data_IF_590083530903
#
_entry.id   IF_590083530903
#
_cell.length_a   1.000
_cell.length_b   1.000
_cell.length_c   1.000
_cell.angle_alpha   90.00
_cell.angle_beta   90.00
_cell.angle_gamma   90.00
#
_symmetry.space_group_name_H-M   'P 1'
#
loop_
_entity.id
_entity.type
_entity.pdbx_description
1 polymer ?
#
# COMPACT_ATOMS: atom_id res chain seq x y z
N UNK A 1 10.54 37.28 -11.24
CA UNK A 1 10.28 36.03 -9.88
C UNK A 1 11.41 34.77 -9.88
N UNK A 2 11.98 34.20 -8.63
CA UNK A 2 12.75 33.65 -8.13
C UNK A 2 12.07 32.28 -8.92
N UNK A 3 12.76 30.80 -9.40
CA UNK A 3 12.49 30.12 -9.81
C UNK A 3 11.46 29.06 -8.73
N UNK A 4 10.48 28.73 -8.88
CA UNK A 4 10.13 27.39 -8.05
C UNK A 4 11.13 26.18 -7.88
N UNK A 5 10.98 25.43 -6.77
CA UNK A 5 12.01 24.35 -6.24
C UNK A 5 11.63 23.10 -7.57
N UNK A 6 12.81 22.63 -7.51
CA UNK A 6 13.27 21.61 -9.17
C UNK A 6 12.49 20.43 -8.43
N UNK A 7 12.73 19.90 -7.21
CA UNK A 7 12.14 18.94 -6.45
C UNK A 7 10.59 18.15 -6.93
N UNK A 8 9.97 18.93 -7.30
CA UNK A 8 8.68 18.58 -8.06
C UNK A 8 8.41 18.92 -9.61
N UNK A 9 9.71 19.48 -10.42
CA UNK A 9 9.65 19.60 -11.68
C UNK A 9 9.04 18.88 -12.76
N UNK A 10 9.40 17.44 -11.79
CA UNK A 10 9.31 16.11 -12.93
C UNK A 10 7.62 15.33 -12.22
N UNK A 11 7.30 15.93 -10.85
CA UNK A 11 5.86 15.12 -10.91
C UNK A 11 4.64 15.47 -12.06
N UNK A 12 4.09 14.16 -12.28
CA UNK A 12 2.82 14.70 -12.99
C UNK A 12 1.14 14.63 -12.13
N UNK A 13 0.24 15.11 -12.20
CA UNK A 13 -0.87 14.44 -11.53
C UNK A 13 -0.52 12.97 -11.67
N UNK A 14 -1.45 12.46 -10.66
CA UNK A 14 -1.41 11.24 -10.03
C UNK A 14 -2.25 10.38 -11.39
N UNK A 15 -1.67 9.36 -11.42
CA UNK A 15 -2.44 8.23 -13.04
C UNK A 15 -3.85 8.19 -11.78
N UNK A 16 -3.82 7.58 -10.69
CA UNK A 16 -5.03 6.83 -10.04
C UNK A 16 -5.93 7.95 -9.62
N UNK A 17 -5.53 9.28 -9.57
CA UNK A 17 -6.79 9.76 -9.37
C UNK A 17 -6.91 11.00 -11.04
N UNK A 18 -6.67 10.93 -11.63
CA UNK A 18 -6.71 11.04 -13.64
C UNK A 18 -7.99 10.07 -13.80
N UNK A 19 -7.26 8.76 -13.46
CA UNK A 19 -8.14 7.90 -14.09
C UNK A 19 -9.62 7.67 -13.18
N UNK A 20 -9.83 7.79 -11.85
CA UNK A 20 -10.75 7.99 -11.18
C UNK A 20 -11.84 9.24 -12.01
N UNK A 21 -11.33 10.44 -12.13
CA UNK A 21 -11.39 11.53 -12.47
C UNK A 21 -12.46 11.06 -13.97
N UNK A 22 -11.97 10.49 -15.10
CA UNK A 22 -12.01 10.01 -16.35
C UNK A 22 -13.49 9.07 -16.32
N UNK A 23 -13.42 7.79 -15.17
CA UNK A 23 -14.48 7.05 -14.91
C UNK A 23 -15.55 7.48 -14.25
N UNK A 24 -15.33 8.76 -13.49
CA UNK A 24 -16.91 9.42 -13.31
C UNK A 24 -17.41 10.64 -14.46
N UNK A 25 -16.33 10.99 -15.41
CA UNK A 25 -17.03 11.90 -16.64
C UNK A 25 -17.79 11.04 -17.22
N UNK A 26 -17.63 9.35 -17.09
CA UNK A 26 -18.20 8.72 -18.41
C UNK A 26 -19.17 7.77 -17.23
N UNK A 27 -19.39 7.81 -16.35
CA UNK A 27 -20.40 7.29 -15.54
C UNK A 27 -19.67 5.71 -15.71
N UNK A 28 -18.55 5.20 -15.72
CA UNK A 28 -17.84 4.34 -15.46
C UNK A 28 -17.67 3.51 -14.40
N UNK A 29 -17.88 2.08 -14.27
CA UNK A 29 -17.57 1.32 -13.05
C UNK A 29 -16.18 1.81 -12.43
N UNK A 30 -16.15 2.08 -11.38
CA UNK A 30 -15.01 2.90 -10.98
C UNK A 30 -13.76 2.27 -10.33
N UNK A 31 -12.99 0.97 -11.03
CA UNK A 31 -12.20 -0.13 -10.43
C UNK A 31 -10.48 0.45 -10.49
N UNK A 32 -10.64 2.01 -10.90
CA UNK A 32 -9.18 2.29 -10.63
C UNK A 32 -8.30 2.71 -9.31
N UNK A 33 -9.14 3.33 -8.72
CA UNK A 33 -8.99 3.74 -7.47
C UNK A 33 -9.14 2.80 -6.33
N UNK A 34 -8.11 1.95 -5.52
CA UNK A 34 -8.67 1.06 -4.49
C UNK A 34 -9.14 1.52 -3.36
N UNK A 35 -9.92 1.27 -2.97
CA UNK A 35 -10.81 1.90 -1.68
C UNK A 35 -12.39 0.92 -2.05
N UNK A 36 -12.63 0.54 -0.42
CA UNK A 36 -14.05 -0.11 -0.54
C UNK A 36 -14.78 0.68 -0.64
N UNK A 37 -16.04 0.10 -1.22
CA UNK A 37 -17.47 0.73 -1.30
C UNK A 37 -19.01 0.18 -0.42
N UNK A 38 -17.86 -0.80 0.80
CA UNK A 38 -18.92 -1.12 1.93
C UNK A 38 -18.17 -0.76 3.21
N UNK A 39 -19.07 -0.75 4.51
CA UNK A 39 -18.68 0.36 5.48
C UNK A 39 -18.21 -0.59 6.19
N UNK A 40 -17.35 0.57 7.09
CA UNK A 40 -16.54 -0.30 7.73
C UNK A 40 -17.23 -0.85 9.06
N UNK A 41 -16.58 -1.83 10.18
CA UNK A 41 -17.42 -2.08 11.36
C UNK A 41 -18.11 -1.61 11.80
N UNK A 42 -19.30 -1.74 12.22
CA UNK A 42 -20.17 -1.66 12.98
C UNK A 42 -20.14 -0.88 14.49
N UNK A 43 -18.92 -1.64 15.11
CA UNK A 43 -18.12 -1.02 16.59
C UNK A 43 -17.57 -0.17 16.54
N UNK A 44 -16.67 0.15 15.62
CA UNK A 44 -16.02 1.61 15.01
C UNK A 44 -16.99 2.82 15.03
N UNK A 45 -17.83 2.53 14.03
CA UNK A 45 -18.84 3.59 13.65
C UNK A 45 -19.82 3.93 14.82
N UNK A 46 -20.17 3.35 15.77
CA UNK A 46 -20.69 3.40 17.15
C UNK A 46 -19.38 4.21 18.10
N UNK A 47 -18.95 4.26 18.26
CA UNK A 47 -17.34 4.37 18.93
C UNK A 47 -17.30 5.69 18.58
N UNK A 48 -17.56 6.43 17.13
CA UNK A 48 -17.33 7.80 16.61
C UNK A 48 -18.59 8.16 16.96
N UNK A 49 -19.53 7.72 16.77
CA UNK A 49 -20.94 8.76 17.27
C UNK A 49 -20.76 9.05 18.42
N UNK A 50 -20.15 7.87 19.73
CA UNK A 50 -19.83 8.57 20.84
C UNK A 50 -18.72 9.14 20.95
N UNK A 51 -17.74 8.99 20.33
CA UNK A 51 -16.19 10.44 20.69
C UNK A 51 -17.02 11.80 20.06
N UNK A 52 -17.76 11.74 19.36
CA UNK A 52 -18.37 13.36 19.01
C UNK A 52 -18.73 13.79 19.92
N UNK A 53 -19.73 13.71 21.17
CA UNK A 53 -19.71 14.12 22.27
C UNK A 53 -18.88 14.19 23.59
N UNK A 54 -17.84 13.49 23.56
CA UNK A 54 -16.64 13.43 23.94
C UNK A 54 -15.50 14.06 24.20
N UNK A 55 -15.00 14.64 25.21
CA UNK A 55 -13.85 15.64 25.09
C UNK A 55 -12.53 15.23 24.23
N UNK A 56 -12.21 14.91 23.12
CA UNK A 56 -11.30 14.21 22.28
C UNK A 56 -11.23 15.24 20.91
N UNK A 57 -11.63 16.52 21.17
CA UNK A 57 -11.73 17.21 20.44
C UNK A 57 -10.11 18.58 20.20
N UNK A 58 -9.55 18.41 21.40
CA UNK A 58 -7.95 18.76 21.50
C UNK A 58 -6.90 17.85 20.64
N UNK A 59 -5.64 17.88 20.35
CA UNK A 59 -4.89 17.74 20.36
C UNK A 59 -4.38 16.73 21.20
N UNK A 60 -4.31 15.46 20.69
CA UNK A 60 -3.65 14.03 21.52
C UNK A 60 -1.82 14.44 21.37
N UNK A 61 -1.30 13.60 22.24
CA UNK A 61 0.10 13.61 22.37
C UNK A 61 0.66 13.72 20.76
N UNK A 62 1.91 13.73 20.26
CA UNK A 62 1.69 14.47 18.61
C UNK A 62 1.71 13.01 17.87
N UNK A 63 2.93 12.02 18.66
CA UNK A 63 3.11 10.52 18.45
C UNK A 63 1.87 9.50 18.27
N UNK A 64 0.79 10.02 18.69
CA UNK A 64 -0.35 9.20 19.15
C UNK A 64 -1.13 9.25 20.58
N UNK A 65 -2.32 9.53 20.70
CA UNK A 65 -2.96 9.15 21.79
C UNK A 65 -2.45 7.32 23.01
N UNK A 66 -2.25 7.66 23.84
CA UNK A 66 -1.69 6.51 24.70
C UNK A 66 -2.60 5.31 24.20
N UNK A 67 -4.01 5.40 25.12
CA UNK A 67 -4.97 3.79 24.62
C UNK A 67 -4.86 3.52 23.13
N UNK A 68 -4.39 4.33 22.19
CA UNK A 68 -4.57 3.67 20.47
C UNK A 68 -3.26 3.19 20.70
N UNK A 69 -1.94 4.06 21.15
CA UNK A 69 -0.58 3.24 21.05
C UNK A 69 -0.82 1.66 21.64
N UNK A 70 -1.21 1.52 22.34
CA UNK A 70 -1.09 0.51 23.77
C UNK A 70 -2.31 -0.64 23.09
N UNK A 71 -3.18 -0.10 22.29
CA UNK A 71 -4.07 -1.33 21.80
C UNK A 71 -3.35 -1.51 20.22
N UNK A 72 -2.86 -1.09 19.62
CA UNK A 72 -2.01 -1.28 18.70
C UNK A 72 -0.52 -1.87 18.76
N UNK A 73 -0.20 -1.79 19.81
CA UNK A 73 0.89 -2.72 20.48
C UNK A 73 0.70 -3.82 20.83
N UNK A 74 -0.33 -4.13 21.95
CA UNK A 74 -0.81 -5.42 22.14
C UNK A 74 -1.44 -6.34 20.47
N UNK A 75 -1.82 -5.50 19.67
CA UNK A 75 -1.99 -6.49 18.16
C UNK A 75 -0.99 -6.66 17.45
N UNK A 76 0.17 -5.82 17.58
CA UNK A 76 1.22 -5.92 16.74
C UNK A 76 2.53 -7.02 17.49
N UNK A 77 2.34 -6.86 18.78
CA UNK A 77 3.17 -7.56 19.45
C UNK A 77 2.92 -9.47 19.37
N UNK A 78 1.54 -9.13 19.20
CA UNK A 78 1.02 -10.71 18.40
C UNK A 78 1.01 -11.33 17.59
N UNK A 79 1.28 -10.13 16.67
CA UNK A 79 1.42 -10.72 15.21
C UNK A 79 2.42 -10.77 14.78
N UNK A 80 3.73 -9.96 15.14
CA UNK A 80 4.57 -10.13 15.07
C UNK A 80 5.93 -10.96 15.90
N UNK A 81 5.02 -11.73 16.96
CA UNK A 81 5.84 -12.30 17.56
C UNK A 81 6.60 -11.73 18.91
N UNK A 82 6.89 -10.35 19.18
CA UNK A 82 7.66 -9.66 20.14
C UNK A 82 7.00 -9.00 20.36
N UNK A 83 7.27 -8.54 21.56
CA UNK A 83 7.02 -7.56 22.26
C UNK A 83 7.03 -5.72 22.00
N UNK A 84 6.09 -4.71 21.79
CA UNK A 84 6.42 -3.55 21.69
C UNK A 84 6.23 -2.96 22.42
N UNK A 85 6.97 -1.90 22.54
CA UNK A 85 6.53 -0.68 23.59
C UNK A 85 5.92 0.62 23.03
N UNK A 86 4.59 0.47 23.53
CA UNK A 86 3.66 1.79 22.89
C UNK A 86 3.77 3.15 22.85
N UNK A 87 5.43 3.65 24.00
CA UNK A 87 5.73 4.47 24.61
C UNK A 87 6.87 4.69 23.18
N UNK A 88 7.76 3.94 23.19
CA UNK A 88 9.16 4.19 22.61
C UNK A 88 8.92 4.01 21.20
N UNK A 89 8.14 2.65 20.67
CA UNK A 89 8.50 2.28 19.40
C UNK A 89 7.54 2.43 18.50
N UNK A 90 6.48 2.89 18.77
CA UNK A 90 5.04 3.65 17.67
C UNK A 90 5.28 4.98 17.57
N UNK A 91 4.44 5.31 16.25
CA UNK A 91 4.21 6.65 15.84
C UNK A 91 3.22 6.49 15.11
N UNK A 92 1.93 7.12 15.36
CA UNK A 92 0.31 7.13 14.80
C UNK A 92 0.68 8.29 13.87
N UNK A 93 0.22 7.92 12.59
CA UNK A 93 0.65 9.09 11.82
C UNK A 93 -0.68 9.34 10.60
N UNK A 94 -0.79 10.12 10.10
CA UNK A 94 -1.91 10.86 9.33
C UNK A 94 -2.11 9.49 7.71
N UNK A 95 -2.40 8.82 8.17
CA UNK A 95 -1.84 7.20 7.00
C UNK A 95 -0.94 6.79 6.73
N UNK A 96 -0.98 5.34 6.23
CA UNK A 96 0.83 5.26 5.57
C UNK A 96 1.26 6.08 4.52
N UNK A 97 0.76 6.91 4.04
CA UNK A 97 1.66 7.52 2.91
C UNK A 97 2.35 8.94 4.18
N UNK A 98 1.58 9.47 5.07
CA UNK A 98 2.85 10.37 6.09
C UNK A 98 3.87 9.04 6.72
N UNK A 99 3.39 7.79 7.14
CA UNK A 99 4.46 6.95 7.83
C UNK A 99 5.30 6.57 6.84
N UNK A 100 5.30 6.64 5.56
CA UNK A 100 6.70 6.40 4.56
C UNK A 100 7.43 7.43 4.74
N UNK A 101 6.65 8.67 4.53
CA UNK A 101 7.06 9.68 4.50
C UNK A 101 8.25 10.44 5.45
N UNK A 102 7.38 10.23 6.36
CA UNK A 102 8.35 10.30 8.18
C UNK A 102 9.67 9.42 7.99
N UNK A 103 9.55 7.91 7.68
CA UNK A 103 10.60 7.05 7.95
C UNK A 103 11.45 7.75 6.79
N UNK A 104 11.00 7.64 5.78
CA UNK A 104 12.07 8.33 4.57
C UNK A 104 12.79 9.77 4.71
N UNK A 105 12.26 10.55 5.30
CA UNK A 105 12.96 11.71 6.13
C UNK A 105 13.95 11.56 7.19
N UNK A 106 13.77 10.27 8.32
CA UNK A 106 14.25 9.36 8.95
C UNK A 106 15.43 8.88 8.81
N UNK A 107 16.04 7.99 7.77
CA UNK A 107 16.78 7.49 7.18
C UNK A 107 17.65 8.48 6.15
N UNK A 108 17.07 8.71 5.39
CA UNK A 108 17.72 9.07 3.78
C UNK A 108 17.98 10.70 3.80
N UNK A 109 19.39 11.11 3.51
CA UNK A 109 19.99 12.20 3.36
C UNK A 109 19.76 12.80 1.95
N UNK A 110 19.64 13.91 1.75
CA UNK A 110 20.12 14.46 0.41
C UNK A 110 21.35 13.62 -0.46
N UNK A 111 20.84 13.08 -1.52
CA UNK A 111 21.99 12.33 -2.32
C UNK A 111 22.31 10.99 -1.71
N UNK A 112 21.62 10.40 -1.01
CA UNK A 112 21.29 9.02 -0.34
C UNK A 112 20.98 8.78 -1.19
N UNK A 113 20.79 7.15 -2.05
CA UNK A 113 20.24 5.87 -2.69
C UNK A 113 19.60 5.26 -2.07
N UNK A 114 18.39 4.89 -2.52
CA UNK A 114 17.11 4.03 -2.18
C UNK A 114 16.75 2.85 -3.45
N UNK A 115 16.62 1.64 -3.01
CA UNK A 115 15.82 0.83 -3.71
C UNK A 115 14.76 1.00 -3.69
N UNK A 116 13.76 0.56 -4.72
CA UNK A 116 12.14 0.38 -4.65
C UNK A 116 12.44 -0.60 -6.20
N UNK A 117 11.29 -1.38 -5.32
CA UNK A 117 10.90 -2.72 -6.47
C UNK A 117 10.02 -1.91 -7.64
N UNK A 118 10.07 -2.60 -9.09
CA UNK A 118 9.16 -2.19 -9.87
C UNK A 118 8.24 -3.21 -10.46
N UNK A 119 7.01 -3.03 -10.50
CA UNK A 119 6.39 -2.10 -10.38
C UNK A 119 6.28 -1.93 -8.71
N UNK A 120 5.72 -0.31 -8.52
CA UNK A 120 5.61 0.20 -7.44
C UNK A 120 4.25 1.14 -7.63
N UNK A 121 3.84 1.82 -6.27
CA UNK A 121 2.95 2.28 -5.57
C UNK A 121 3.08 3.66 -5.78
N UNK A 122 3.14 4.48 -6.67
CA UNK A 122 3.22 5.95 -6.80
C UNK A 122 4.05 6.85 -5.91
N UNK A 123 3.50 6.85 -4.69
CA UNK A 123 4.19 7.61 -3.77
C UNK A 123 5.84 6.75 -3.27
N UNK A 124 5.93 5.59 -3.82
CA UNK A 124 7.98 5.60 -3.17
C UNK A 124 8.57 6.06 -3.98
N UNK A 125 8.94 5.72 -5.22
CA UNK A 125 9.38 7.39 -6.10
C UNK A 125 9.62 8.38 -5.82
N UNK A 126 8.17 9.17 -5.66
CA UNK A 126 8.28 10.53 -4.79
C UNK A 126 8.76 10.57 -3.26
N UNK A 127 7.67 10.31 -2.33
CA UNK A 127 8.92 10.23 -1.57
C UNK A 127 10.49 10.09 -1.26
N UNK A 128 11.43 9.24 -2.26
CA UNK A 128 12.43 9.13 -2.10
C UNK A 128 13.05 10.84 -2.77
N UNK A 129 12.54 11.44 -4.18
CA UNK A 129 12.89 12.09 -4.86
C UNK A 129 12.34 13.85 -3.32
N UNK A 130 11.07 13.61 -2.88
CA UNK A 130 11.11 14.58 -1.81
C UNK A 130 11.84 14.46 -0.29
N UNK A 131 12.76 13.58 -0.23
CA UNK A 131 13.41 13.47 0.72
C UNK A 131 14.60 13.51 0.50
N UNK A 132 14.87 13.95 -0.65
CA UNK A 132 16.21 14.57 -1.56
C UNK A 132 17.19 13.32 -1.85
N UNK A 133 16.88 12.03 -1.71
CA UNK A 133 16.93 10.60 -2.00
C UNK A 133 16.83 10.20 -3.50
N UNK A 134 17.88 9.18 -3.90
CA UNK A 134 18.13 8.87 -5.47
C UNK A 134 17.46 7.34 -5.60
N UNK A 135 15.98 7.25 -6.25
CA UNK A 135 15.77 5.69 -6.20
C UNK A 135 16.49 5.07 -7.16
N UNK A 136 16.93 4.02 -6.59
CA UNK A 136 17.34 2.80 -7.61
C UNK A 136 16.22 1.57 -7.72
N UNK A 137 15.70 1.74 -9.00
CA UNK A 137 14.74 0.53 -9.70
C UNK A 137 15.21 -0.91 -9.58
N UNK A 138 14.27 -1.71 -9.09
CA UNK A 138 15.24 -3.35 -9.44
C UNK A 138 13.72 -4.09 -10.05
N UNK A 139 13.34 -4.36 -11.07
CA UNK A 139 12.64 -5.35 -11.52
C UNK A 139 11.74 -6.05 -10.88
N UNK A 140 10.67 -6.49 -10.83
CA UNK A 140 9.86 -7.80 -10.45
C UNK A 140 9.21 -7.75 -11.90
N UNK A 141 9.53 -9.18 -12.48
CA UNK A 141 9.51 -10.03 -13.26
C UNK A 141 7.80 -10.28 -13.51
N UNK A 142 6.87 -9.79 -14.77
CA UNK A 142 4.88 -10.39 -14.99
C UNK A 142 5.88 -11.80 -15.39
N UNK A 143 4.78 -12.76 -15.27
CA UNK A 143 3.49 -13.00 -14.98
C UNK A 143 3.60 -13.32 -12.57
N UNK A 144 4.94 -13.64 -12.27
CA UNK A 144 5.37 -13.78 -11.09
C UNK A 144 5.58 -12.77 -10.24
N UNK A 145 6.44 -12.03 -11.05
CA UNK A 145 6.79 -10.96 -10.32
C UNK A 145 7.69 -11.24 -9.06
N UNK A 146 8.66 -12.00 -9.48
CA UNK A 146 9.91 -12.35 -8.98
C UNK A 146 10.81 -11.70 -9.36
N UNK A 147 12.14 -11.67 -8.35
CA UNK A 147 13.00 -10.59 -8.52
C UNK A 147 14.28 -11.26 -9.25
N UNK A 148 15.37 -10.77 -9.75
CA UNK A 148 16.41 -11.35 -9.79
C UNK A 148 17.69 -10.76 -8.60
N UNK A 149 18.28 -12.63 -8.22
CA UNK A 149 18.75 -11.94 -7.55
C UNK A 149 19.79 -11.06 -7.28
N UNK A 150 20.77 -11.66 -8.94
CA UNK A 150 21.67 -10.84 -9.19
C UNK A 150 21.97 -8.96 -9.24
N UNK A 151 20.72 -8.57 -10.35
CA UNK A 151 20.11 -7.05 -10.11
C UNK A 151 19.91 -6.68 -8.93
N UNK A 152 19.16 -7.74 -7.98
CA UNK A 152 18.77 -6.93 -6.20
C UNK A 152 20.64 -6.80 -5.97
N UNK A 153 21.53 -7.47 -6.28
CA UNK A 153 22.35 -7.30 -5.18
C UNK A 153 23.40 -6.28 -6.09
N UNK A 154 23.56 -6.43 -7.42
CA UNK A 154 23.78 -4.83 -8.26
C UNK A 154 23.56 -3.70 -7.72
N UNK A 155 22.11 -3.62 -7.44
CA UNK A 155 21.56 -2.40 -6.31
C UNK A 155 22.15 -1.76 -5.29
N UNK A 156 22.73 -3.08 -4.70
CA UNK A 156 22.92 -3.04 -3.13
C UNK A 156 24.53 -2.54 -3.08
N UNK A 157 24.91 -2.98 -3.85
CA UNK A 157 26.66 -2.95 -4.42
C UNK A 157 26.81 -1.14 -4.36
N UNK A 158 25.13 -0.27 -4.98
CA UNK A 158 25.76 1.10 -4.46
C UNK A 158 25.34 1.60 -3.61
N UNK A 159 25.44 1.30 -2.22
CA UNK A 159 25.36 1.19 -1.36
C UNK A 159 24.09 2.32 -0.68
N UNK A 160 23.32 1.54 -1.04
CA UNK A 160 22.09 2.16 -0.77
C UNK A 160 21.37 2.62 0.79
N UNK A 161 20.86 3.76 0.85
CA UNK A 161 20.40 3.98 2.62
C UNK A 161 19.60 2.67 3.43
N UNK A 162 18.81 2.94 2.20
CA UNK A 162 17.48 2.44 2.14
C UNK A 162 16.98 1.09 0.98
N UNK A 163 15.74 0.15 1.70
CA UNK A 163 15.43 -0.42 0.55
C UNK A 163 13.35 -0.25 1.24
N UNK A 164 12.48 0.24 0.25
CA UNK A 164 11.83 0.07 0.43
C UNK A 164 10.71 -1.74 -0.52
N UNK A 165 10.04 -1.82 1.07
CA UNK A 165 9.14 -3.06 0.46
C UNK A 165 7.84 -3.33 0.88
N UNK A 166 7.21 -3.29 -0.23
CA UNK A 166 5.51 -3.76 -0.18
C UNK A 166 5.06 -4.73 -0.37
N UNK A 167 4.52 -5.28 0.76
CA UNK A 167 3.99 -6.65 1.37
C UNK A 167 2.98 -6.95 1.91
N UNK A 168 1.63 -7.11 1.47
CA UNK A 168 1.78 -7.89 0.10
C UNK A 168 1.57 -6.24 -1.16
N UNK A 169 1.83 -6.59 -2.16
CA UNK A 169 2.35 -5.73 -3.50
C UNK A 169 1.21 -4.54 -3.96
N UNK A 170 1.40 -3.75 -4.14
CA UNK A 170 0.47 -3.18 -4.68
C UNK A 170 1.41 -2.25 -6.04
N UNK A 171 1.18 -2.70 -7.20
CA UNK A 171 -0.11 -3.02 -7.95
C UNK A 171 -0.12 -4.65 -8.00
N UNK A 172 0.72 -5.48 -7.95
CA UNK A 172 0.72 -6.51 -8.63
C UNK A 172 -0.33 -7.69 -7.46
N UNK A 173 -0.38 -7.61 -6.04
CA UNK A 173 -0.73 -8.63 -5.94
C UNK A 173 0.28 -9.73 -4.98
N UNK A 174 1.62 -9.62 -5.32
CA UNK A 174 2.24 -10.59 -4.67
C UNK A 174 2.62 -10.62 -3.75
N UNK A 175 2.62 -11.80 -2.84
CA UNK A 175 3.64 -11.55 -1.54
C UNK A 175 4.68 -12.64 -1.43
N UNK A 176 5.76 -11.53 -0.97
CA UNK A 176 6.73 -12.36 -0.95
C UNK A 176 7.04 -13.33 0.19
N UNK A 177 7.46 -14.60 -0.18
CA UNK A 177 7.95 -15.86 0.24
C UNK A 177 9.07 -15.24 1.41
N UNK A 178 8.83 -16.32 2.46
CA UNK A 178 10.13 -16.00 3.53
C UNK A 178 11.84 -16.29 2.99
N UNK A 179 11.41 -17.42 1.84
CA UNK A 179 12.87 -17.28 1.44
C UNK A 179 13.51 -16.34 0.57
N UNK A 180 12.51 -15.34 -0.53
CA UNK A 180 12.69 -13.97 -0.69
C UNK A 180 13.25 -12.60 -0.09
N UNK A 181 11.96 -12.86 1.52
CA UNK A 181 12.47 -12.16 2.21
C UNK A 181 13.71 -12.12 3.22
N UNK A 182 14.10 -13.40 3.38
CA UNK A 182 15.65 -13.82 3.99
C UNK A 182 16.69 -13.44 2.73
N UNK A 183 16.61 -13.41 2.06
CA UNK A 183 17.67 -13.19 0.38
C UNK A 183 17.54 -11.07 0.81
N UNK A 184 16.48 -10.67 0.89
CA UNK A 184 16.57 -9.53 0.86
C UNK A 184 17.08 -8.85 2.18
N UNK A 185 17.14 -9.55 3.18
CA UNK A 185 17.22 -9.50 4.38
C UNK A 185 18.98 -9.68 5.36
N UNK A 186 19.76 -10.43 4.30
CA UNK A 186 20.54 -10.91 3.93
C UNK A 186 21.60 -9.84 3.69
N UNK A 187 20.95 -9.13 2.30
CA UNK A 187 21.31 -8.14 1.47
C UNK A 187 21.54 -6.78 2.54
N UNK A 188 20.30 -7.00 2.66
CA UNK A 188 20.48 -5.64 3.68
C UNK A 188 21.43 -5.66 5.00
N UNK A 189 21.74 -6.63 5.20
CA UNK A 189 22.58 -7.01 6.32
C UNK A 189 24.55 -6.84 6.01
N UNK A 190 23.99 -7.37 4.98
CA UNK A 190 25.76 -7.58 4.25
C UNK A 190 25.58 -6.19 3.43
N UNK A 191 25.08 -4.87 3.52
CA UNK A 191 25.36 -3.69 2.77
C UNK A 191 24.92 -2.81 4.00
N UNK A 192 24.38 -3.01 4.85
CA UNK A 192 24.51 -1.97 6.11
C UNK A 192 22.93 -0.79 5.54
N UNK A 193 21.84 -1.62 5.21
CA UNK A 193 20.89 -0.65 4.70
C UNK A 193 19.38 -1.01 5.51
N UNK A 194 18.58 0.13 5.58
CA UNK A 194 17.51 -0.08 6.07
C UNK A 194 16.57 -0.62 5.42
N UNK A 195 15.21 -1.28 6.15
CA UNK A 195 14.28 -1.73 4.96
C UNK A 195 12.73 -0.67 5.61
N UNK A 196 12.47 -0.01 5.02
CA UNK A 196 11.03 0.52 5.20
C UNK A 196 10.03 -0.29 4.08
N UNK A 197 8.96 -0.91 5.23
CA UNK A 197 7.72 -1.65 4.80
C UNK A 197 6.91 -1.25 4.80
N UNK A 198 5.73 -0.92 3.35
CA UNK A 198 4.21 -1.00 3.82
C UNK A 198 3.76 -2.21 3.84
N UNK A 199 2.78 -2.46 5.10
CA UNK A 199 2.28 -3.79 5.45
C UNK A 199 1.23 -3.14 4.92
N UNK A 200 0.31 -2.27 4.55
CA UNK A 200 -1.00 -1.74 4.55
C UNK A 200 -2.26 -3.05 3.96
N UNK A 201 -1.93 -3.91 3.62
CA UNK A 201 -2.54 -4.95 3.41
C UNK A 201 -2.38 -6.69 4.30
N UNK A 202 -1.64 -6.25 5.32
CA UNK A 202 -0.84 -7.76 6.35
C UNK A 202 -2.31 -8.40 6.31
N UNK A 203 -3.54 -8.26 6.13
CA UNK A 203 -4.40 -9.08 6.68
C UNK A 203 -5.06 -9.82 4.95
N UNK A 204 -4.99 -9.14 3.88
CA UNK A 204 -5.28 -9.77 3.28
C UNK A 204 -4.29 -10.40 1.99
N UNK A 205 -4.24 -11.38 2.68
CA UNK A 205 -3.38 -12.84 2.28
C UNK A 205 -3.97 -13.98 1.61
N UNK A 206 -4.10 -14.24 0.33
CA UNK A 206 -4.82 -15.43 -0.01
C UNK A 206 -3.80 -16.84 0.09
N UNK A 207 -4.61 -17.91 1.00
CA UNK A 207 -3.92 -19.05 0.51
C UNK A 207 -3.37 -19.50 -0.89
N UNK A 208 -2.12 -19.88 -0.85
CA UNK A 208 -1.57 -20.92 0.30
C UNK A 208 -0.46 -19.90 0.95
N UNK A 209 -0.45 -18.37 0.83
CA UNK A 209 0.32 -17.28 1.13
C UNK A 209 0.38 -16.99 2.28
N UNK A 210 1.18 -16.48 3.19
CA UNK A 210 0.83 -16.16 4.69
C UNK A 210 1.90 -15.05 4.51
N UNK A 211 1.28 -14.00 5.03
CA UNK A 211 2.26 -12.57 5.63
C UNK A 211 3.29 -13.20 6.18
N UNK A 212 4.32 -12.00 6.47
CA UNK A 212 5.67 -12.41 6.75
C UNK A 212 6.08 -10.78 7.52
N UNK A 213 5.92 -10.39 8.88
CA UNK A 213 6.96 -9.26 9.40
C UNK A 213 7.84 -8.95 8.98
N UNK A 214 8.53 -8.50 8.08
CA UNK A 214 9.89 -8.45 7.70
C UNK A 214 10.95 -7.56 9.06
N UNK A 215 10.36 -6.84 9.89
CA UNK A 215 11.08 -6.97 11.17
C UNK A 215 10.81 -8.03 11.95
N UNK A 216 10.28 -9.07 12.19
CA UNK A 216 10.44 -10.28 12.61
C UNK A 216 11.46 -11.46 12.31
N UNK A 217 12.39 -11.11 10.77
CA UNK A 217 13.11 -11.95 10.55
C UNK A 217 14.42 -11.69 11.57
N UNK A 218 15.37 -12.58 11.74
CA UNK A 218 16.54 -12.92 12.63
C UNK A 218 16.98 -11.46 11.85
N UNK A 219 17.71 -10.82 12.95
CA UNK A 219 18.70 -9.30 12.65
C UNK A 219 17.79 -8.45 12.05
N UNK A 220 16.62 -8.27 11.62
CA UNK A 220 16.02 -7.05 10.94
C UNK A 220 15.33 -6.11 11.87
N UNK A 221 14.69 -5.88 13.33
CA UNK A 221 14.54 -5.22 13.63
C UNK A 221 14.99 -4.06 13.89
N UNK A 222 16.60 -4.28 14.20
CA UNK A 222 17.22 -3.18 14.19
C UNK A 222 17.40 -1.68 13.27
N UNK A 223 16.66 -2.88 11.62
CA UNK A 223 17.20 -1.57 10.77
C UNK A 223 15.73 -1.81 10.03
N UNK A 224 14.77 -2.57 10.51
CA UNK A 224 13.34 -2.22 9.85
C UNK A 224 12.50 -0.78 10.76
N UNK A 225 12.04 -0.03 9.37
CA UNK A 225 10.58 0.88 10.14
C UNK A 225 9.22 0.12 9.29
N UNK A 226 8.89 -0.49 10.06
CA UNK A 226 7.24 -1.41 9.71
C UNK A 226 6.20 -0.21 9.49
N UNK A 227 5.92 0.36 8.27
CA UNK A 227 4.79 1.51 7.95
C UNK A 227 3.48 0.60 7.83
N UNK A 228 2.50 0.84 7.97
CA UNK A 228 0.80 0.56 7.71
C UNK A 228 -0.36 1.27 7.92
N UNK A 229 -1.60 1.14 7.69
CA UNK A 229 -2.33 1.89 8.36
C UNK A 229 -3.59 0.95 8.31
N UNK A 230 -4.89 2.02 9.15
CA UNK A 230 -6.14 1.10 9.33
C UNK A 230 -6.94 1.08 8.52
N UNK A 231 -6.85 2.02 7.09
CA UNK A 231 -7.23 2.19 6.54
C UNK A 231 -8.27 0.42 5.37
N UNK A 232 -7.02 -0.35 5.24
CA UNK A 232 -7.89 -1.57 4.30
C UNK A 232 -8.56 -2.53 5.35
N UNK A 233 -7.90 -2.71 6.17
CA UNK A 233 -8.61 -3.61 7.55
C UNK A 233 -9.82 -3.14 7.91
N UNK A 234 -9.87 -2.14 8.03
CA UNK A 234 -11.29 -1.62 8.57
C UNK A 234 -11.91 -1.03 7.68
N UNK A 235 -11.71 -0.36 6.16
CA UNK A 235 -12.65 0.20 5.49
C UNK A 235 -12.68 1.80 5.46
N UNK A 236 -11.61 2.44 6.25
CA UNK A 236 -11.82 3.10 6.75
C UNK A 236 -10.75 4.57 6.11
N UNK A 237 -10.69 3.92 4.72
CA UNK A 237 -9.35 4.97 3.77
C UNK A 237 -9.08 6.20 4.30
N UNK A 238 -10.79 7.22 4.31
CA UNK A 238 -11.02 8.38 4.29
C UNK A 238 -10.41 8.96 5.97
N UNK A 239 -10.13 8.17 6.95
CA UNK A 239 -9.98 8.39 8.37
C UNK A 239 -9.00 8.81 8.12
N UNK A 240 -7.62 8.77 7.36
CA UNK A 240 -6.31 9.08 7.47
C UNK A 240 -5.64 8.76 8.78
N UNK A 241 -5.50 7.40 9.44
CA UNK A 241 -5.16 6.45 10.51
C UNK A 241 -4.27 5.41 10.08
N UNK A 242 -2.85 5.81 10.34
CA UNK A 242 -1.42 4.91 9.76
C UNK A 242 -0.85 5.06 11.20
N UNK A 243 0.68 4.37 10.72
CA UNK A 243 1.59 4.32 11.89
C UNK A 243 3.00 3.67 11.82
N UNK A 244 3.89 3.64 12.50
CA UNK A 244 5.01 3.15 12.09
C UNK A 244 5.54 2.68 13.35
N UNK A 245 5.79 1.24 13.04
CA UNK A 245 6.69 0.52 14.26
C UNK A 245 8.07 0.09 14.02
N UNK A 246 9.13 0.61 14.95
CA UNK A 246 10.41 0.62 14.79
C UNK A 246 11.03 1.26 15.60
N UNK A 247 12.63 0.62 15.80
CA UNK A 247 13.30 0.76 17.37
C UNK A 247 12.90 1.75 18.37
N UNK A 248 13.83 2.13 18.74
CA UNK A 248 13.25 3.19 20.05
C UNK A 248 14.52 4.49 19.27
N UNK A 249 15.01 4.28 19.21
CA UNK A 249 16.22 5.20 18.56
C UNK A 249 15.50 5.88 17.07
N UNK A 250 15.25 4.93 16.21
CA UNK A 250 14.29 5.12 15.49
C UNK A 250 13.20 5.79 15.39
N UNK A 251 12.24 5.26 15.86
CA UNK A 251 10.77 5.95 16.51
C UNK A 251 11.06 7.50 17.08
N UNK A 252 12.45 7.82 17.81
CA UNK A 252 12.53 8.89 18.76
C UNK A 252 12.79 10.13 17.05
N UNK A 253 13.34 9.66 16.54
CA UNK A 253 13.47 10.48 14.95
C UNK A 253 12.51 10.64 14.24
N UNK A 254 12.09 9.71 13.87
CA UNK A 254 10.33 9.68 13.35
C UNK A 254 9.46 10.72 13.99
N UNK A 255 9.38 10.24 15.45
CA UNK A 255 8.66 11.41 16.13
C UNK A 255 8.92 12.74 15.61
N UNK A 256 9.94 13.18 15.83
CA UNK A 256 10.55 14.61 14.85
C UNK A 256 10.13 15.12 14.15
N UNK A 257 10.40 14.27 13.12
CA UNK A 257 9.49 14.24 11.64
C UNK A 257 8.27 14.68 11.16
N UNK A 258 7.54 13.72 12.11
CA UNK A 258 5.67 13.71 11.97
C UNK A 258 5.73 14.88 12.83
N UNK A 259 5.68 15.21 14.30
CA UNK A 259 5.29 16.82 14.57
C UNK A 259 5.77 17.86 13.53
N UNK A 260 7.00 18.07 13.30
CA UNK A 260 6.90 19.34 12.20
C UNK A 260 6.00 19.26 10.84
N UNK A 261 5.84 17.71 10.39
CA UNK A 261 4.92 17.74 9.15
C UNK A 261 3.20 17.92 8.98
N UNK A 262 2.88 17.29 10.63
CA UNK A 262 1.12 17.28 10.74
C UNK A 262 1.07 17.53 12.73
N UNK A 263 1.71 17.67 13.37
CA UNK A 263 1.57 18.14 14.43
C UNK A 263 0.95 16.44 15.24
N UNK A 264 0.04 15.68 14.30
CA UNK A 264 -0.32 14.88 14.93
C UNK A 264 -1.64 13.80 14.21
N UNK A 265 -1.64 12.92 14.46
CA UNK A 265 -3.30 12.56 13.86
C UNK A 265 -4.10 12.75 14.19
N UNK A 266 -5.75 12.99 13.39
CA UNK A 266 -6.67 13.12 14.46
C UNK A 266 -7.05 12.83 15.59
N UNK A 267 -6.97 12.99 16.80
CA UNK A 267 -7.38 12.50 17.87
C UNK A 267 -8.64 11.87 17.63
N UNK A 268 -10.07 12.39 17.58
CA UNK A 268 -11.25 11.47 17.87
C UNK A 268 -11.08 10.11 17.15
N UNK A 269 -10.64 9.92 15.90
CA UNK A 269 -10.54 9.18 14.87
C UNK A 269 -9.88 7.89 15.78
N UNK A 270 -8.51 8.59 16.09
CA UNK A 270 -7.65 7.39 17.18
C UNK A 270 -8.36 6.29 18.32
N UNK A 271 -9.52 7.75 18.76
CA UNK A 271 -9.94 7.24 19.75
C UNK A 271 -11.01 6.22 19.48
N UNK A 272 -11.92 6.54 17.67
CA UNK A 272 -13.04 5.56 17.40
C UNK A 272 -12.42 4.63 16.82
N UNK A 273 -11.66 4.59 16.53
CA UNK A 273 -10.91 3.13 15.74
C UNK A 273 -10.25 1.89 17.08
N UNK A 274 -10.16 2.38 18.50
CA UNK A 274 -9.77 1.37 19.10
C UNK A 274 -10.43 -0.25 19.33
N UNK A 275 -12.04 0.18 19.35
CA UNK A 275 -12.64 -0.93 19.40
C UNK A 275 -11.98 -2.35 18.09
N UNK A 276 -12.30 -1.73 16.73
CA UNK A 276 -11.03 -2.30 15.98
C UNK A 276 -9.88 -2.68 16.46
N UNK A 277 -8.70 -1.95 16.70
CA UNK A 277 -7.38 -2.46 17.17
C UNK A 277 -7.78 -3.58 18.36
N UNK A 278 -8.96 -4.01 18.75
CA UNK A 278 -9.13 -5.36 19.98
C UNK A 278 -9.71 -6.03 19.50
N UNK A 279 -10.37 -6.38 18.16
CA UNK A 279 -10.62 -7.08 17.20
C UNK A 279 -10.37 -8.98 17.62
N UNK A 280 -10.85 -9.79 18.01
CA UNK A 280 -10.50 -11.22 18.06
C UNK A 280 -10.26 -11.15 16.32
N UNK A 281 -9.44 -12.81 16.51
CA UNK A 281 -9.27 -13.60 14.60
C UNK A 281 -10.21 -13.61 13.95
N UNK A 282 -11.28 -13.70 14.56
CA UNK A 282 -12.70 -14.12 14.24
C UNK A 282 -12.87 -12.86 12.87
N UNK A 283 -12.78 -11.62 12.92
CA UNK A 283 -12.62 -10.84 12.74
C UNK A 283 -11.77 -10.93 11.33
N UNK A 284 -10.69 -11.18 11.71
CA UNK A 284 -9.72 -11.32 10.65
C UNK A 284 -9.87 -12.31 9.32
N UNK A 285 -10.40 -13.38 9.95
CA UNK A 285 -10.77 -14.48 9.50
C UNK A 285 -12.05 -14.07 8.55
N UNK A 286 -12.83 -13.35 8.64
CA UNK A 286 -14.25 -13.10 8.66
C UNK A 286 -13.79 -11.78 7.18
N UNK A 287 -12.62 -11.09 7.37
CA UNK A 287 -11.84 -9.97 6.35
C UNK A 287 -11.72 -10.90 5.45
N UNK A 288 -10.76 -12.06 5.45
CA UNK A 288 -10.05 -12.68 4.48
C UNK A 288 -10.86 -13.76 3.94
N UNK A 289 -11.92 -14.18 4.09
CA UNK A 289 -13.10 -14.65 3.49
C UNK A 289 -13.67 -13.75 2.51
N UNK A 290 -13.86 -12.76 3.38
CA UNK A 290 -14.66 -11.44 2.37
C UNK A 290 -13.95 -11.11 1.13
N UNK A 291 -12.51 -11.29 1.18
CA UNK A 291 -11.85 -10.32 -0.09
C UNK A 291 -11.42 -11.82 -0.95
N UNK A 292 -11.11 -12.84 -0.32
CA UNK A 292 -10.88 -13.93 -0.99
C UNK A 292 -12.00 -14.44 -1.84
N UNK A 293 -13.62 -14.03 -1.64
CA UNK A 293 -14.95 -14.09 -2.20
C UNK A 293 -15.04 -13.51 -3.51
N UNK A 294 -14.20 -12.04 -3.12
CA UNK A 294 -14.49 -10.87 -4.42
C UNK A 294 -13.41 -11.61 -5.35
N UNK A 295 -12.03 -11.80 -4.44
CA UNK A 295 -10.89 -12.00 -5.74
C UNK A 295 -11.53 -13.08 -6.85
N UNK A 296 -11.99 -14.19 -6.13
CA UNK A 296 -12.48 -15.92 -7.01
C UNK A 296 -14.03 -14.89 -7.81
N UNK A 297 -14.67 -14.22 -7.34
CA UNK A 297 -15.41 -13.39 -8.46
C UNK A 297 -15.04 -12.94 -9.20
N UNK A 298 -14.25 -12.24 -9.00
CA UNK A 298 -13.84 -11.03 -10.64
C UNK A 298 -12.90 -11.92 -11.15
N UNK A 299 -12.08 -13.08 -10.69
CA UNK A 299 -11.11 -13.39 -11.48
C UNK A 299 -11.67 -14.36 -12.38
N UNK A 300 -12.57 -15.40 -11.89
CA UNK A 300 -12.95 -16.46 -13.03
C UNK A 300 -14.39 -15.79 -13.67
N UNK A 301 -14.77 -14.54 -13.11
CA UNK A 301 -15.27 -13.65 -14.29
C UNK A 301 -14.42 -12.67 -15.51
N UNK A 302 -13.31 -12.44 -14.98
CA UNK A 302 -12.16 -12.26 -16.36
C UNK A 302 -11.58 -13.62 -16.94
N UNK A 303 -11.58 -14.69 -16.46
CA UNK A 303 -11.38 -15.79 -17.10
C UNK A 303 -12.60 -16.31 -17.94
N UNK A 304 -14.12 -16.15 -17.36
CA UNK A 304 -15.16 -16.34 -18.16
C UNK A 304 -15.53 -15.43 -19.57
N UNK A 305 -14.60 -14.35 -19.39
CA UNK A 305 -14.70 -13.73 -20.69
C UNK A 305 -13.37 -13.94 -21.20
N UNK A 306 -12.75 -14.36 -21.16
CA UNK A 306 -11.36 -15.03 -22.11
C UNK A 306 -10.59 -13.84 -21.77
N UNK A 307 -10.14 -13.16 -20.59
CA UNK A 307 -9.29 -11.61 -20.07
C UNK A 307 -8.03 -12.22 -19.80
N UNK A 308 -6.83 -12.28 -20.17
CA UNK A 308 -5.52 -12.42 -19.70
C UNK A 308 -5.22 -11.55 -18.88
N UNK A 309 -4.61 -12.44 -16.93
CA UNK A 309 -4.74 -11.40 -16.23
C UNK A 309 -3.45 -12.42 -15.22
N UNK A 310 -3.22 -11.50 -13.91
CA UNK A 310 -2.43 -12.02 -13.25
C UNK A 310 -3.24 -12.77 -12.07
N UNK A 311 -2.74 -13.49 -10.69
CA UNK A 311 -3.68 -14.04 -9.86
C UNK A 311 -2.96 -13.45 -8.70
N UNK A 312 -3.92 -13.08 -8.24
CA UNK A 312 -3.45 -12.04 -6.84
C UNK A 312 -3.15 -12.93 -5.77
N UNK A 313 -1.87 -12.76 -4.75
CA UNK A 313 -1.43 -13.54 -3.68
C UNK A 313 -2.06 -13.22 -2.89
N UNK A 314 -2.04 -11.60 -2.73
CA UNK A 314 -2.59 -10.79 -1.66
C UNK A 314 -2.70 -9.57 -2.20
N UNK A 315 -3.50 -8.49 -1.46
CA UNK A 315 -4.28 -7.33 -1.71
C UNK A 315 -5.42 -7.17 -2.70
N UNK A 316 -6.09 -6.36 -2.81
CA UNK A 316 -7.05 -6.75 -3.88
C UNK A 316 -6.82 -6.02 -5.08
N UNK A 317 -5.62 -6.52 -5.80
CA UNK A 317 -5.56 -6.05 -7.05
C UNK A 317 -5.11 -6.72 -8.34
N UNK A 318 -5.61 -6.79 -9.41
CA UNK A 318 -5.20 -7.63 -10.29
C UNK A 318 -4.73 -7.22 -11.66
N UNK A 319 -3.82 -7.52 -11.99
CA UNK A 319 -2.99 -6.66 -13.73
C UNK A 319 -3.77 -7.75 -15.21
N UNK A 320 -4.66 -7.00 -15.90
CA UNK A 320 -4.98 -7.49 -16.91
C UNK A 320 -4.02 -7.27 -17.81
N UNK A 321 -3.85 -8.23 -18.78
CA UNK A 321 -2.71 -8.02 -20.17
C UNK A 321 -4.00 -7.97 -21.17
N UNK A 322 -3.51 -6.59 -22.04
CA UNK A 322 -4.21 -6.15 -23.09
C UNK A 322 -3.41 -6.10 -24.52
N UNK A 323 -2.62 -6.55 -24.66
CA UNK A 323 -1.49 -7.07 -25.57
C UNK A 323 -2.41 -7.29 -27.09
N UNK A 324 -3.50 -8.33 -26.74
CA UNK A 324 -4.38 -8.90 -28.05
C UNK A 324 -4.70 -7.37 -28.66
N UNK A 325 -5.00 -6.52 -27.83
CA UNK A 325 -6.16 -5.30 -28.48
C UNK A 325 -5.49 -4.44 -29.19
N UNK A 326 -4.23 -4.56 -29.45
CA UNK A 326 -3.38 -3.72 -30.42
C UNK A 326 -2.89 -2.32 -29.81
N UNK A 327 -3.25 -1.74 -28.71
CA UNK A 327 -3.10 -0.28 -28.54
C UNK A 327 -1.73 -0.23 -28.38
N UNK A 328 -1.19 1.02 -28.53
CA UNK A 328 -0.07 1.31 -27.99
C UNK A 328 0.33 1.62 -26.93
N UNK A 329 -0.65 2.24 -26.07
CA UNK A 329 -0.54 3.15 -25.01
C UNK A 329 -1.49 2.29 -23.78
N UNK A 330 -1.23 1.90 -22.52
CA UNK A 330 -2.17 1.28 -21.89
C UNK A 330 -3.12 2.29 -21.41
N UNK A 331 -2.64 3.83 -21.67
CA UNK A 331 -3.52 4.80 -21.07
C UNK A 331 -4.26 5.26 -22.07
N UNK A 332 -4.22 4.80 -23.32
CA UNK A 332 -5.57 5.36 -24.28
C UNK A 332 -6.17 3.67 -24.53
N UNK A 333 -5.81 2.81 -23.85
CA UNK A 333 -6.57 1.73 -23.47
C UNK A 333 -7.80 2.32 -22.74
N UNK A 334 -6.99 2.52 -21.37
CA UNK A 334 -8.00 2.97 -19.73
C UNK A 334 -8.66 3.45 -20.37
N UNK A 335 -8.86 4.88 -20.85
CA UNK A 335 -9.74 5.72 -21.67
C UNK A 335 -10.83 6.00 -22.16
N UNK A 336 -10.39 4.42 -23.37
CA UNK A 336 -11.42 4.01 -24.12
C UNK A 336 -11.94 3.11 -23.14
N UNK A 337 -11.08 2.04 -22.32
CA UNK A 337 -12.26 1.34 -21.96
C UNK A 337 -13.03 2.23 -21.08
N UNK A 338 -12.83 2.99 -20.02
CA UNK A 338 -13.38 4.21 -19.27
C UNK A 338 -15.11 4.43 -20.02
N UNK A 339 -14.70 5.04 -21.46
CA UNK A 339 -15.66 5.49 -22.34
C UNK A 339 -16.47 4.70 -22.77
N UNK A 340 -16.09 3.68 -23.90
CA UNK A 340 -17.14 2.97 -24.81
C UNK A 340 -17.43 1.49 -23.87
N UNK A 341 -16.65 1.11 -22.88
CA UNK A 341 -17.10 0.04 -22.25
C UNK A 341 -17.41 0.32 -20.62
N UNK A 342 -17.35 1.37 -20.18
CA UNK A 342 -17.71 1.82 -18.79
C UNK A 342 -16.93 1.24 -18.25
N UNK A 343 -16.15 0.91 -17.79
CA UNK A 343 -14.96 0.19 -16.34
C UNK A 343 -13.54 1.13 -16.30
N UNK A 344 -13.61 1.69 -15.24
CA UNK A 344 -12.12 2.46 -15.17
C UNK A 344 -11.22 1.46 -14.43
N UNK A 345 -10.01 1.66 -15.20
CA UNK A 345 -8.77 0.55 -14.88
C UNK A 345 -7.66 2.08 -14.60
N UNK A 346 -6.67 1.60 -13.85
CA UNK A 346 -5.27 1.99 -14.04
C UNK A 346 -4.06 1.53 -15.32
N UNK A 347 -3.16 2.63 -15.76
CA UNK A 347 -2.56 1.85 -16.86
C UNK A 347 -1.56 1.42 -16.17
N UNK A 348 -0.98 0.25 -16.47
CA UNK A 348 -0.02 -0.20 -15.41
C UNK A 348 1.25 0.51 -15.94
N UNK A 349 1.83 0.81 -17.05
CA UNK A 349 3.09 2.01 -17.39
C UNK A 349 3.16 2.77 -15.81
N UNK A 350 2.26 3.10 -15.46
CA UNK A 350 2.52 4.09 -14.08
C UNK A 350 3.04 3.21 -13.12
N UNK A 351 2.80 2.65 -12.39
CA UNK A 351 3.88 1.98 -12.05
C UNK A 351 4.71 0.94 -12.02
N UNK A 352 5.45 1.04 -13.39
CA UNK A 352 6.91 0.16 -13.98
C UNK A 352 7.30 1.18 -14.48
N UNK A 353 8.74 1.08 -14.41
CA UNK A 353 10.32 1.89 -14.81
C UNK A 353 10.54 0.97 -15.99
N UNK A 354 10.40 0.28 -16.05
CA UNK A 354 10.63 -0.92 -17.32
C UNK A 354 9.43 -0.03 -18.67
N UNK A 355 9.78 -0.51 -19.39
CA UNK A 355 8.19 -0.27 -20.89
C UNK A 355 7.44 -1.28 -20.77
N UNK A 356 7.34 -1.42 -19.84
CA UNK A 356 5.64 -2.25 -19.24
C UNK A 356 4.16 -1.32 -19.87
N UNK A 357 3.58 -1.54 -21.04
CA UNK A 357 2.78 -0.98 -21.11
C UNK A 357 1.47 -1.51 -22.30
N UNK A 358 1.31 -2.88 -21.70
CA UNK A 358 0.43 -3.86 -22.25
C UNK A 358 -0.14 -4.51 -20.86
N UNK A 359 -0.14 -3.74 -19.66
CA UNK A 359 -1.04 -4.49 -18.12
C UNK A 359 -2.00 -3.39 -18.47
N UNK A 360 -3.05 -3.63 -17.32
CA UNK A 360 -3.62 -2.10 -16.80
C UNK A 360 -4.03 -2.87 -15.40
N UNK A 361 -4.41 -2.42 -14.47
CA UNK A 361 -4.86 -2.55 -12.60
C UNK A 361 -6.14 -2.33 -13.09
N UNK A 362 -6.75 -3.54 -12.05
CA UNK A 362 -8.13 -3.24 -11.63
C UNK A 362 -8.30 -3.68 -9.96
N UNK A 363 -8.70 -2.93 -9.28
CA UNK A 363 -9.32 -3.63 -7.96
C UNK A 363 -10.79 -3.87 -7.74
N UNK A 364 -10.46 -5.20 -6.78
CA UNK A 364 -11.70 -5.83 -6.82
C UNK A 364 -12.45 -5.66 -5.31
N UNK A 365 -11.68 -4.23 -4.20
CA UNK A 365 -12.66 -4.33 -3.33
C UNK A 365 -13.29 -3.62 -3.32
N UNK A 366 -14.75 -4.19 -4.09
CA UNK A 366 -16.15 -3.92 -4.19
C UNK A 366 -17.38 -4.48 -3.64
N UNK A 367 -18.87 -4.08 -3.67
CA UNK A 367 -19.96 -4.70 -3.26
C UNK A 367 -19.80 -5.87 -4.65
N UNK A 368 -20.34 -6.80 -4.46
CA UNK A 368 -20.49 -8.09 -5.64
C UNK A 368 -21.18 -7.43 -6.91
N UNK A 369 -22.73 -6.89 -6.54
CA UNK A 369 -23.05 -5.80 -7.60
C UNK A 369 -22.51 -5.24 -8.38
N UNK A 370 -21.91 -4.81 -7.77
CA UNK A 370 -20.60 -3.57 -8.58
C UNK A 370 -19.45 -4.23 -9.32
N UNK A 371 -19.08 -5.54 -8.81
CA UNK A 371 -18.25 -6.17 -9.63
C UNK A 371 -18.61 -7.34 -10.34
N UNK A 372 -20.10 -7.27 -10.53
CA UNK A 372 -20.87 -8.29 -11.45
C UNK A 372 -21.52 -7.30 -12.49
N UNK A 373 -21.80 -5.98 -12.07
CA UNK A 373 -21.88 -4.87 -13.11
C UNK A 373 -20.32 -4.63 -13.76
N UNK A 374 -19.24 -4.16 -13.30
CA UNK A 374 -18.55 -4.33 -13.95
C UNK A 374 -17.57 -5.28 -15.47
N UNK A 375 -17.70 -6.85 -14.54
CA UNK A 375 -17.93 -8.00 -15.68
C UNK A 375 -18.96 -8.05 -16.79
N UNK A 376 -19.75 -7.55 -16.30
CA UNK A 376 -20.92 -7.77 -17.61
C UNK A 376 -20.70 -6.53 -18.63
N UNK A 377 -20.49 -5.89 -18.15
CA UNK A 377 -19.95 -4.16 -18.89
C UNK A 377 -18.52 -4.86 -19.90
N UNK A 378 -17.53 -5.45 -18.87
CA UNK A 378 -16.25 -6.15 -19.45
C UNK A 378 -16.60 -6.77 -20.89
N UNK A 379 -17.74 -8.07 -20.82
CA UNK A 379 -18.25 -8.44 -21.99
C UNK A 379 -18.08 -7.98 -23.54
N UNK A 380 -17.81 -6.63 -23.34
CA UNK A 380 -17.86 -5.62 -24.71
C UNK A 380 -16.84 -5.68 -25.28
N UNK A 381 -15.30 -6.51 -24.43
CA UNK A 381 -14.01 -6.48 -24.93
C UNK A 381 -14.04 -7.56 -25.56
N UNK A 382 -15.08 -8.72 -25.76
CA UNK A 382 -14.92 -10.33 -26.99
C UNK A 382 -15.21 -9.53 -27.89
N UNK A 383 -15.30 -8.52 -28.17
CA UNK A 383 -16.02 -7.85 -29.93
C UNK A 383 -14.98 -6.92 -30.37
N UNK A 384 -14.26 -7.14 -29.46
CA UNK A 384 -12.55 -5.59 -29.87
C UNK A 384 -11.87 -7.20 -30.97
#
# INVERSE_FOLDING_TARGET
MQPLSTRTAHFTDSVIRRMTRISNQYGAVNLSQGFPDFDPPQAILNRLAEVAHEDFHQYSITWGAQNFREALAEKQSRLMGREIDPNSEIVTTCGSTEAMMAAMMTVANPGDKVIVFSPFYENYGADTILSGAEPIYVPLYPPTFDFNVDELEAAFKQHPKALILCNPSNPCGKVFTRAELETIADLAKKYDAYVITDEVYEHIVYAPYTHTYFASLPGMWERTISCSSLSKTYSITGWRLGYTIAPAEITDRIKKVHDFLTVGAAAPLQEAVIPGLRFGQDYYDGLLQTYTHKRDLFVQGLDAIGLEHTTPQGAYYVLMDISRYGYKSDLEFCEMLARDVGVGAVPGSSFFREDVNHLIRFHFAKKDETLHEALNRLEKLKKL
#
